data_IF_840442241430
#
_entry.id   IF_840442241430
#
_cell.length_a   1.000
_cell.length_b   1.000
_cell.length_c   1.000
_cell.angle_alpha   90.00
_cell.angle_beta   90.00
_cell.angle_gamma   90.00
#
_symmetry.space_group_name_H-M   'P 1'
#
loop_
_entity.id
_entity.type
_entity.pdbx_description
1 polymer ?
#
# COMPACT_ATOMS: atom_id res chain seq x y z
N UNK A 1 34.36 20.17 -35.78
CA UNK A 1 35.06 19.35 -34.94
C UNK A 1 33.86 18.29 -34.89
N UNK A 2 32.88 17.70 -35.77
CA UNK A 2 32.01 16.90 -35.97
C UNK A 2 30.87 16.81 -35.00
N UNK A 3 30.72 17.81 -33.91
CA UNK A 3 29.41 17.45 -32.86
C UNK A 3 28.34 17.99 -33.72
N UNK A 4 27.69 16.77 -33.36
CA UNK A 4 26.28 16.51 -33.82
C UNK A 4 25.32 17.05 -32.17
N UNK A 5 24.75 17.91 -32.59
CA UNK A 5 23.40 18.21 -31.69
C UNK A 5 21.96 18.22 -32.28
N UNK A 6 21.32 17.23 -31.06
CA UNK A 6 20.18 17.06 -31.84
C UNK A 6 18.56 17.30 -30.86
N UNK A 7 17.66 17.65 -31.28
CA UNK A 7 16.54 18.59 -30.58
C UNK A 7 15.15 17.38 -30.95
N UNK A 8 14.74 17.29 -29.66
CA UNK A 8 13.11 16.14 -29.90
C UNK A 8 12.38 16.72 -28.43
N UNK A 9 11.08 16.44 -28.80
CA UNK A 9 10.15 16.12 -27.93
C UNK A 9 10.24 15.53 -26.80
N UNK A 10 9.87 15.18 -26.12
CA UNK A 10 10.52 13.59 -24.71
C UNK A 10 9.28 12.71 -25.17
N UNK A 11 9.58 11.96 -25.63
CA UNK A 11 8.98 10.79 -25.44
C UNK A 11 9.76 9.19 -25.70
N UNK A 12 9.12 8.20 -25.47
CA UNK A 12 9.63 6.84 -25.09
C UNK A 12 10.74 5.87 -26.70
N UNK A 13 10.72 7.00 -27.31
CA UNK A 13 11.57 6.61 -28.70
C UNK A 13 12.67 7.68 -28.88
N UNK A 14 12.40 8.81 -28.52
CA UNK A 14 12.82 9.75 -29.02
C UNK A 14 14.54 9.48 -29.02
N UNK A 15 14.93 8.39 -28.33
CA UNK A 15 17.09 8.77 -28.57
C UNK A 15 17.19 6.89 -28.56
N UNK A 16 16.01 6.30 -28.47
CA UNK A 16 15.94 5.10 -28.69
C UNK A 16 16.85 4.66 -29.86
N UNK A 17 18.21 3.66 -29.38
CA UNK A 17 19.23 3.63 -30.18
C UNK A 17 20.64 4.36 -31.16
N UNK A 18 20.39 5.42 -30.12
CA UNK A 18 21.55 6.39 -30.33
C UNK A 18 22.14 6.78 -29.33
N UNK A 19 23.71 6.94 -29.31
CA UNK A 19 24.74 7.14 -28.29
C UNK A 19 25.04 8.47 -28.09
N UNK A 20 24.93 9.38 -27.07
CA UNK A 20 25.03 10.96 -26.30
C UNK A 20 25.90 10.97 -25.33
N UNK A 21 27.29 11.85 -25.33
CA UNK A 21 27.70 12.51 -24.76
C UNK A 21 27.15 13.01 -23.17
N UNK A 22 26.15 13.79 -23.99
CA UNK A 22 25.35 15.10 -22.92
C UNK A 22 23.99 15.06 -23.75
N UNK A 23 23.01 14.66 -22.61
CA UNK A 23 21.41 14.27 -22.61
C UNK A 23 21.11 15.88 -21.61
N UNK A 24 20.62 17.02 -22.34
CA UNK A 24 19.71 17.73 -21.70
C UNK A 24 18.22 18.09 -21.42
N UNK A 25 17.94 17.49 -20.18
CA UNK A 25 16.58 17.66 -20.34
C UNK A 25 15.95 18.86 -19.69
N UNK A 26 14.37 19.08 -20.28
CA UNK A 26 14.48 21.07 -20.10
C UNK A 26 13.11 20.96 -19.93
N UNK A 27 12.60 21.15 -18.40
CA UNK A 27 10.97 21.21 -17.76
C UNK A 27 10.32 20.10 -17.71
N UNK A 28 11.74 18.69 -16.92
CA UNK A 28 11.18 17.80 -17.07
C UNK A 28 10.05 17.63 -16.07
N UNK A 29 9.75 18.17 -14.68
CA UNK A 29 8.54 18.09 -14.28
C UNK A 29 7.47 18.24 -14.90
N UNK A 30 7.45 18.87 -16.23
CA UNK A 30 5.91 19.16 -16.49
C UNK A 30 5.99 17.98 -17.56
N UNK A 31 6.47 16.87 -17.67
CA UNK A 31 6.76 15.87 -18.67
C UNK A 31 5.28 14.94 -17.38
N UNK A 32 4.01 14.11 -18.33
CA UNK A 32 3.67 13.46 -17.79
C UNK A 32 3.85 12.24 -17.31
N UNK A 33 3.80 11.90 -15.88
CA UNK A 33 4.42 10.52 -14.74
C UNK A 33 4.59 9.37 -15.99
N UNK A 34 3.50 8.98 -16.59
CA UNK A 34 3.80 7.89 -17.55
C UNK A 34 5.01 7.73 -18.98
N UNK A 35 4.73 8.93 -19.10
CA UNK A 35 5.79 9.38 -20.44
C UNK A 35 7.39 9.38 -19.47
N UNK A 36 7.34 10.04 -18.74
CA UNK A 36 8.34 10.35 -17.98
C UNK A 36 9.50 8.47 -17.57
N UNK A 37 8.69 8.18 -16.81
CA UNK A 37 9.01 7.01 -16.75
C UNK A 37 9.29 5.71 -17.94
N UNK A 38 8.65 5.81 -18.86
CA UNK A 38 8.83 5.08 -19.62
C UNK A 38 10.03 5.55 -20.90
N UNK A 39 10.08 6.50 -21.02
CA UNK A 39 11.37 7.75 -21.02
C UNK A 39 12.76 7.14 -20.36
N UNK A 40 12.56 7.03 -18.79
CA UNK A 40 14.04 6.71 -17.95
C UNK A 40 14.35 5.08 -18.63
N UNK A 41 13.21 4.46 -18.47
CA UNK A 41 13.39 3.13 -18.64
C UNK A 41 14.03 2.91 -19.80
N UNK A 42 13.61 3.65 -21.31
CA UNK A 42 14.29 3.56 -22.34
C UNK A 42 15.61 3.56 -22.56
N UNK A 43 15.97 5.10 -22.07
CA UNK A 43 16.66 5.72 -22.45
C UNK A 43 18.56 5.69 -21.30
N UNK A 44 17.74 5.18 -19.76
CA UNK A 44 18.95 4.96 -18.61
C UNK A 44 19.72 3.74 -19.59
N UNK A 45 19.18 2.66 -20.76
CA UNK A 45 20.12 1.96 -20.85
C UNK A 45 21.72 2.26 -21.50
N UNK A 46 20.89 3.35 -22.30
CA UNK A 46 21.77 4.24 -23.33
C UNK A 46 22.74 5.51 -22.51
N UNK A 47 22.52 5.71 -21.48
CA UNK A 47 23.56 6.58 -20.36
C UNK A 47 24.39 5.76 -19.70
N UNK A 48 23.43 4.38 -19.14
CA UNK A 48 25.06 3.45 -18.69
C UNK A 48 25.81 2.48 -19.59
N UNK A 49 25.83 2.86 -20.64
CA UNK A 49 26.34 2.20 -21.60
C UNK A 49 28.10 3.16 -22.36
N UNK A 50 27.65 3.81 -21.61
CA UNK A 50 28.53 5.54 -22.16
C UNK A 50 29.37 5.62 -21.04
N UNK A 51 30.55 5.73 -21.14
CA UNK A 51 31.57 5.67 -19.55
C UNK A 51 31.78 7.08 -19.62
N UNK A 52 31.27 7.47 -20.08
CA UNK A 52 31.84 9.71 -19.79
C UNK A 52 30.13 10.33 -20.19
N UNK A 53 28.83 9.48 -20.45
CA UNK A 53 27.43 10.33 -21.35
C UNK A 53 27.10 11.23 -19.05
N UNK A 54 26.92 12.29 -19.61
CA UNK A 54 26.27 13.40 -18.45
C UNK A 54 24.81 13.70 -18.91
N UNK A 55 24.02 13.17 -17.83
CA UNK A 55 22.46 13.89 -18.00
C UNK A 55 22.44 15.23 -17.08
N UNK A 56 21.92 16.15 -17.78
CA UNK A 56 21.52 17.76 -16.73
C UNK A 56 20.08 17.38 -16.73
N UNK A 57 19.55 17.56 -15.58
CA UNK A 57 18.57 17.63 -15.83
C UNK A 57 17.64 19.10 -15.52
N UNK A 58 16.88 20.09 -16.17
CA UNK A 58 16.03 21.30 -15.37
C UNK A 58 14.80 21.72 -14.98
N UNK A 59 14.24 21.81 -14.35
CA UNK A 59 12.46 22.43 -14.06
C UNK A 59 12.71 23.14 -13.09
N UNK A 60 11.70 24.07 -13.17
CA UNK A 60 10.71 24.12 -12.12
C UNK A 60 10.17 23.30 -11.18
N UNK A 61 10.04 23.25 -9.98
CA UNK A 61 8.90 22.19 -9.30
C UNK A 61 7.67 22.18 -9.59
N UNK A 62 7.38 20.56 -10.06
CA UNK A 62 5.30 20.62 -10.53
C UNK A 62 5.10 19.36 -9.92
N UNK A 63 4.74 19.30 -8.17
CA UNK A 63 4.51 18.38 -7.26
C UNK A 63 5.12 17.46 -7.14
N UNK A 64 5.09 16.11 -7.25
CA UNK A 64 5.93 14.85 -6.30
C UNK A 64 6.04 13.98 -7.55
N UNK A 65 6.72 14.24 -8.01
CA UNK A 65 6.54 13.72 -9.56
C UNK A 65 7.87 12.86 -9.44
N UNK A 66 8.15 12.14 -11.23
CA UNK A 66 9.81 11.72 -11.05
C UNK A 66 11.05 12.89 -10.79
N UNK A 67 10.54 14.08 -11.30
CA UNK A 67 12.01 15.31 -10.94
C UNK A 67 11.86 15.59 -9.68
N UNK A 68 10.72 15.39 -8.78
CA UNK A 68 10.99 15.36 -7.62
C UNK A 68 11.53 14.04 -6.66
N UNK A 69 11.18 12.96 -7.05
CA UNK A 69 11.81 11.55 -6.85
C UNK A 69 13.54 11.85 -6.96
N UNK A 70 14.05 12.62 -7.90
CA UNK A 70 15.51 12.47 -8.57
C UNK A 70 16.07 13.35 -7.55
N UNK A 71 15.66 14.13 -7.38
CA UNK A 71 16.04 15.44 -6.12
C UNK A 71 16.18 15.24 -4.99
N UNK A 72 15.11 14.27 -4.53
CA UNK A 72 15.04 13.66 -3.30
C UNK A 72 16.19 12.63 -2.75
N UNK A 73 15.92 11.70 -3.92
CA UNK A 73 16.82 11.15 -3.44
C UNK A 73 18.58 11.03 -3.72
N UNK A 74 18.72 12.60 -4.51
CA UNK A 74 20.33 13.27 -4.29
C UNK A 74 20.28 13.56 -3.47
N UNK A 75 19.98 14.17 -2.27
CA UNK A 75 19.83 15.18 -1.24
C UNK A 75 20.10 14.04 -0.27
N UNK A 76 19.06 12.93 -0.41
CA UNK A 76 19.06 11.45 0.35
C UNK A 76 20.74 10.80 -0.17
N UNK A 77 21.18 11.19 -0.65
CA UNK A 77 22.29 10.39 -1.61
C UNK A 77 22.28 9.09 -2.01
N UNK A 78 21.07 8.95 -2.27
CA UNK A 78 20.42 7.37 -3.02
C UNK A 78 20.46 7.15 -4.26
N UNK A 79 21.01 8.75 -5.28
CA UNK A 79 21.46 8.46 -6.77
C UNK A 79 22.98 9.19 -7.23
N UNK A 80 23.01 9.28 -7.74
CA UNK A 80 24.58 9.76 -8.83
C UNK A 80 24.42 11.54 -9.02
N UNK A 81 23.11 12.08 -9.03
CA UNK A 81 22.68 13.37 -9.03
C UNK A 81 23.15 14.33 -7.66
N UNK A 82 23.53 15.38 -8.76
CA UNK A 82 23.74 16.53 -7.26
C UNK A 82 23.02 17.86 -7.95
N UNK A 83 22.41 17.72 -6.85
CA UNK A 83 21.73 18.89 -6.62
C UNK A 83 22.07 20.60 -6.68
N UNK A 84 21.39 21.55 -7.65
CA UNK A 84 21.49 22.69 -7.88
C UNK A 84 20.50 23.65 -7.68
N UNK A 85 20.20 24.11 -6.66
CA UNK A 85 18.61 25.09 -6.45
C UNK A 85 19.43 26.18 -6.84
N UNK A 86 18.37 27.50 -7.45
CA UNK A 86 18.44 28.67 -7.58
C UNK A 86 17.51 29.55 -6.98
N UNK A 87 17.48 30.11 -6.19
CA UNK A 87 16.03 30.58 -5.31
C UNK A 87 16.36 31.99 -6.24
N UNK A 88 14.73 32.54 -6.13
CA UNK A 88 14.59 34.15 -6.80
C UNK A 88 16.03 34.81 -6.31
N UNK A 89 15.79 35.05 -4.97
CA UNK A 89 17.12 35.99 -4.07
C UNK A 89 18.07 35.82 -4.29
N UNK A 90 18.86 35.38 -5.16
CA UNK A 90 20.05 34.94 -5.32
C UNK A 90 19.97 35.79 -6.81
N UNK A 91 19.17 35.68 -7.65
CA UNK A 91 19.26 36.32 -8.86
C UNK A 91 19.37 37.78 -9.00
N UNK A 92 20.27 38.43 -9.19
CA UNK A 92 20.53 39.96 -9.35
C UNK A 92 19.51 40.57 -9.74
N UNK A 93 19.12 41.82 -9.10
CA UNK A 93 17.91 42.41 -9.59
C UNK A 93 16.36 42.46 -8.98
N UNK A 94 16.12 41.56 -8.47
CA UNK A 94 15.10 40.71 -7.51
C UNK A 94 15.48 41.19 -6.46
N UNK A 95 14.33 41.70 -5.87
CA UNK A 95 14.10 42.25 -4.30
C UNK A 95 12.81 41.66 -3.97
N UNK A 96 12.52 42.44 -3.00
CA UNK A 96 11.30 42.52 -1.90
C UNK A 96 10.28 43.14 -2.89
N UNK A 97 10.44 44.55 -3.31
CA UNK A 97 9.31 44.55 -4.36
C UNK A 97 9.39 43.75 -6.02
N UNK A 98 10.27 43.11 -6.06
CA UNK A 98 9.89 42.36 -7.26
C UNK A 98 9.01 41.58 -7.01
N UNK A 99 8.88 40.47 -5.95
CA UNK A 99 8.39 39.58 -5.08
C UNK A 99 6.74 40.08 -4.99
N UNK A 100 6.52 41.36 -4.68
CA UNK A 100 5.61 41.65 -3.79
C UNK A 100 4.96 41.92 -5.89
N UNK A 101 5.67 42.71 -6.51
CA UNK A 101 4.74 42.84 -7.72
C UNK A 101 4.40 41.52 -8.94
N UNK A 102 5.48 40.85 -8.73
CA UNK A 102 5.16 39.01 -9.36
C UNK A 102 4.20 38.77 -8.32
N UNK A 103 3.99 38.67 -7.43
CA UNK A 103 2.73 38.09 -6.70
C UNK A 103 1.30 38.40 -6.91
N UNK A 104 1.63 39.89 -7.34
CA UNK A 104 -0.18 40.76 -7.59
C UNK A 104 0.28 40.52 -9.27
N UNK A 105 1.06 40.25 -10.28
CA UNK A 105 0.65 39.67 -11.45
C UNK A 105 0.75 38.77 -11.86
N UNK A 106 0.51 37.70 -10.77
CA UNK A 106 0.53 35.91 -10.91
C UNK A 106 -0.48 35.82 -10.00
N UNK A 107 -0.05 34.82 -9.16
CA UNK A 107 -0.21 34.11 -7.69
C UNK A 107 0.73 33.97 -6.23
N UNK A 108 0.62 33.84 -5.66
CA UNK A 108 1.19 33.29 -4.65
C UNK A 108 1.69 31.87 -4.78
N UNK A 109 0.98 31.15 -4.98
CA UNK A 109 0.62 29.85 -5.50
C UNK A 109 1.60 29.69 -6.39
N UNK A 110 1.52 30.04 -7.40
CA UNK A 110 2.68 30.80 -8.63
C UNK A 110 3.97 30.94 -8.62
N UNK A 111 4.55 31.86 -7.38
CA UNK A 111 5.22 32.22 -7.23
C UNK A 111 5.92 31.38 -6.28
N UNK A 112 5.35 30.67 -5.42
CA UNK A 112 6.17 29.68 -4.68
C UNK A 112 6.72 28.31 -5.46
N UNK A 113 6.01 28.07 -6.62
CA UNK A 113 6.03 26.96 -7.68
C UNK A 113 7.72 27.65 -8.16
N UNK A 114 7.46 28.71 -9.11
CA UNK A 114 8.10 29.02 -9.93
C UNK A 114 9.80 29.91 -9.29
N UNK A 115 9.39 30.92 -8.51
CA UNK A 115 10.65 30.95 -7.73
C UNK A 115 10.79 30.52 -6.52
N UNK A 116 10.16 30.20 -5.96
CA UNK A 116 10.89 29.58 -4.17
C UNK A 116 11.10 28.25 -4.31
N UNK A 117 11.01 27.32 -5.81
CA UNK A 117 11.27 26.08 -5.94
C UNK A 117 10.61 25.17 -4.56
N UNK A 118 9.59 25.48 -4.79
CA UNK A 118 8.69 24.57 -3.68
C UNK A 118 8.05 23.46 -4.09
N UNK A 119 8.12 22.07 -4.32
CA UNK A 119 7.32 21.20 -5.01
C UNK A 119 6.09 21.30 -4.12
N UNK A 120 5.32 21.95 -4.75
CA UNK A 120 4.15 21.93 -4.17
C UNK A 120 3.01 20.81 -4.76
N UNK A 121 2.21 20.06 -4.30
CA UNK A 121 0.98 19.43 -4.81
C UNK A 121 -0.01 20.20 -5.43
N UNK A 122 -0.53 19.61 -6.29
CA UNK A 122 -2.08 20.53 -7.29
C UNK A 122 -2.27 21.40 -6.13
N UNK A 123 -3.50 21.98 -6.58
CA UNK A 123 -4.05 23.04 -5.69
C UNK A 123 -5.33 22.43 -5.34
N UNK A 124 -6.26 22.14 -4.00
CA UNK A 124 -7.04 22.14 -4.04
C UNK A 124 -7.25 20.28 -3.48
N UNK A 125 -6.05 19.67 -3.10
CA UNK A 125 -5.71 17.99 -2.78
C UNK A 125 -6.84 17.74 -1.94
N UNK A 126 -7.04 16.80 -1.62
CA UNK A 126 -7.93 16.18 -0.88
C UNK A 126 -6.79 16.31 0.50
N UNK A 127 -5.72 15.90 0.88
CA UNK A 127 -4.63 15.85 1.92
C UNK A 127 -4.15 17.61 2.11
N UNK A 128 -4.15 17.87 2.84
CA UNK A 128 -2.94 18.93 3.14
C UNK A 128 -2.14 19.28 2.62
N UNK A 129 -1.84 20.24 1.93
CA UNK A 129 -0.31 20.91 1.59
C UNK A 129 0.68 20.48 2.66
N UNK A 130 0.81 20.96 3.97
CA UNK A 130 1.43 20.98 4.84
C UNK A 130 1.31 19.21 5.35
N UNK A 131 0.33 18.44 5.29
CA UNK A 131 0.91 17.09 5.70
C UNK A 131 1.27 16.09 4.41
N UNK A 132 1.20 16.42 3.13
CA UNK A 132 2.11 15.79 1.76
C UNK A 132 3.66 16.57 2.00
N UNK A 133 4.05 17.52 2.54
CA UNK A 133 4.90 17.72 2.86
C UNK A 133 5.89 17.01 4.22
N UNK A 134 5.38 16.79 4.88
CA UNK A 134 5.95 16.06 5.76
C UNK A 134 5.56 14.46 5.54
N UNK A 135 5.06 13.71 4.68
CA UNK A 135 4.85 12.45 4.01
C UNK A 135 6.42 12.37 3.93
N UNK A 136 7.17 11.13 4.39
CA UNK A 136 8.52 10.44 3.24
C UNK A 136 8.42 9.15 3.02
N UNK A 137 8.84 8.91 2.21
CA UNK A 137 8.95 7.36 1.63
C UNK A 137 9.84 6.48 1.73
N UNK A 138 10.20 5.61 1.98
CA UNK A 138 11.22 4.03 1.79
C UNK A 138 10.79 3.13 0.85
N UNK A 139 12.18 2.77 1.00
CA UNK A 139 12.46 1.67 -0.28
C UNK A 139 11.54 0.68 0.50
N UNK A 140 10.65 -0.40 -0.35
CA UNK A 140 10.40 -1.63 0.16
C UNK A 140 11.37 -3.05 0.21
N UNK A 141 10.95 -3.29 1.28
CA UNK A 141 12.31 -4.81 1.35
C UNK A 141 12.55 -5.72 0.17
N UNK A 142 11.59 -5.96 -0.17
CA UNK A 142 11.14 -6.87 -1.38
C UNK A 142 10.23 -5.91 -2.76
N UNK A 143 10.91 -5.97 -3.89
CA UNK A 143 10.44 -5.16 -5.12
C UNK A 143 10.36 -6.04 -6.16
N UNK A 144 9.15 -6.96 -6.39
CA UNK A 144 8.77 -7.53 -8.01
C UNK A 144 7.90 -7.81 -9.10
N UNK A 145 7.88 -7.46 -10.22
CA UNK A 145 6.83 -7.93 -11.25
C UNK A 145 5.79 -6.53 -10.61
N UNK A 146 5.93 -5.62 -10.03
CA UNK A 146 5.05 -4.71 -9.66
C UNK A 146 4.25 -4.66 -8.04
N UNK A 147 4.98 -5.74 -7.36
CA UNK A 147 4.87 -6.16 -5.98
C UNK A 147 5.88 -5.47 -5.33
N UNK A 148 5.45 -4.44 -4.29
CA UNK A 148 6.72 -3.91 -3.11
C UNK A 148 5.79 -4.29 -1.94
N UNK A 149 7.10 -4.62 -0.79
CA UNK A 149 6.60 -5.24 -0.12
C UNK A 149 7.39 -4.15 1.25
N UNK A 150 6.82 -3.45 2.21
CA UNK A 150 7.38 -3.08 3.00
C UNK A 150 7.30 -3.23 4.49
N UNK A 151 6.46 -4.44 4.69
CA UNK A 151 6.27 -5.25 6.00
C UNK A 151 6.16 -6.67 5.47
N UNK A 152 6.85 -8.03 5.80
CA UNK A 152 6.58 -9.12 5.92
C UNK A 152 5.40 -9.51 7.03
N UNK A 153 4.29 -10.02 6.37
CA UNK A 153 3.42 -10.54 7.40
C UNK A 153 3.14 -11.62 8.52
N UNK A 154 3.34 -10.88 9.63
CA UNK A 154 3.21 -11.08 10.83
C UNK A 154 2.04 -12.52 11.42
N UNK A 155 2.35 -13.97 12.11
CA UNK A 155 1.07 -14.69 12.26
C UNK A 155 0.14 -13.65 13.40
N UNK A 156 -0.82 -13.84 13.42
CA UNK A 156 -2.33 -13.76 14.08
C UNK A 156 -2.58 -12.11 14.03
N UNK A 157 -1.81 -11.67 12.45
CA UNK A 157 -2.18 -9.92 12.25
C UNK A 157 -3.20 -10.27 11.63
N UNK A 158 -4.50 -9.45 11.80
CA UNK A 158 -5.36 -9.35 10.75
C UNK A 158 -4.88 -8.20 9.56
N UNK A 159 -5.37 -8.74 8.07
CA UNK A 159 -5.23 -8.08 7.03
C UNK A 159 -6.25 -7.57 6.15
N UNK A 160 -6.46 -6.39 5.41
CA UNK A 160 -7.42 -6.06 4.40
C UNK A 160 -7.12 -5.75 3.41
N UNK A 161 -7.07 -6.24 2.26
CA UNK A 161 -6.56 -6.01 0.79
C UNK A 161 -7.70 -5.71 0.25
N UNK A 162 -7.11 -4.03 -0.34
CA UNK A 162 -8.40 -3.32 -1.17
C UNK A 162 -7.84 -3.56 -2.75
N UNK A 163 -8.71 -3.93 -3.48
CA UNK A 163 -8.23 -3.76 -4.97
C UNK A 163 -9.24 -2.73 -5.98
N UNK A 164 -8.16 -2.20 -7.01
CA UNK A 164 -9.03 -1.61 -8.11
C UNK A 164 -8.41 -2.16 -9.62
N UNK A 165 -9.38 -2.43 -10.18
CA UNK A 165 -9.18 -3.19 -11.46
C UNK A 165 -9.02 -2.35 -12.53
N UNK A 166 -7.78 -2.40 -13.27
CA UNK A 166 -7.91 -1.84 -14.79
C UNK A 166 -8.12 -2.89 -15.83
N UNK A 167 -8.05 -2.04 -17.28
CA UNK A 167 -8.68 -3.20 -18.31
C UNK A 167 -7.24 -3.77 -18.73
N UNK A 168 -5.84 -3.24 -18.07
CA UNK A 168 -4.47 -3.57 -18.67
C UNK A 168 -4.61 -3.18 -20.37
N UNK A 169 -4.99 -1.93 -20.51
CA UNK A 169 -4.85 -0.79 -21.67
C UNK A 169 -3.94 -0.24 -21.56
N UNK A 170 -2.45 -0.26 -20.74
CA UNK A 170 -1.53 0.17 -20.69
C UNK A 170 -1.97 2.27 -20.19
N UNK A 171 -3.18 2.67 -19.81
CA UNK A 171 -3.20 3.82 -19.09
C UNK A 171 -3.63 3.98 -17.79
N UNK A 172 -4.36 3.30 -17.00
CA UNK A 172 -4.68 3.02 -16.00
C UNK A 172 -3.89 1.67 -15.17
N UNK A 173 -3.99 1.93 -14.22
CA UNK A 173 -2.82 0.54 -12.76
C UNK A 173 -4.27 -0.26 -12.88
N UNK A 174 -3.75 -1.81 -12.83
CA UNK A 174 -4.72 -2.18 -11.54
C UNK A 174 -3.72 -2.51 -10.24
N UNK A 175 -4.13 -2.10 -9.43
CA UNK A 175 -3.48 -1.97 -8.20
C UNK A 175 -4.64 -2.80 -6.96
N UNK A 176 -3.39 -2.87 -6.34
CA UNK A 176 -4.04 -3.35 -4.81
C UNK A 176 -3.17 -2.95 -3.47
N UNK A 177 -3.63 -2.41 -2.13
CA UNK A 177 -3.24 -2.38 -1.32
C UNK A 177 -3.62 -3.54 -0.44
N UNK A 178 -2.57 -3.99 0.56
CA UNK A 178 -2.75 -4.44 2.12
C UNK A 178 -2.27 -3.72 2.99
N UNK A 179 -3.68 -3.62 3.94
CA UNK A 179 -3.24 -3.21 5.26
C UNK A 179 -3.34 -4.01 6.23
N UNK A 180 -2.69 -3.79 7.30
CA UNK A 180 -2.51 -4.51 8.58
C UNK A 180 -3.64 -3.53 9.39
N UNK A 181 -4.30 -3.74 9.54
CA UNK A 181 -5.51 -3.52 10.49
C UNK A 181 -5.85 -3.70 11.74
N UNK A 182 -4.52 -4.60 12.35
CA UNK A 182 -4.67 -5.45 13.98
C UNK A 182 -4.55 -4.29 14.82
N UNK A 183 -3.88 -3.14 14.49
CA UNK A 183 -3.62 -2.07 15.48
C UNK A 183 -4.10 -0.56 14.95
N UNK A 184 -4.40 0.21 15.81
CA UNK A 184 -3.86 1.94 15.30
C UNK A 184 -3.03 2.15 15.44
N UNK A 185 -2.16 2.97 14.89
CA UNK A 185 -2.12 3.58 13.64
C UNK A 185 -2.45 1.93 12.37
N UNK A 186 -3.40 2.18 11.46
CA UNK A 186 -3.46 1.03 10.34
C UNK A 186 -1.95 1.25 9.36
N UNK A 187 -1.71 0.16 8.74
CA UNK A 187 -0.40 0.47 8.37
C UNK A 187 -0.50 -0.15 6.67
N UNK A 188 -0.12 0.20 5.51
CA UNK A 188 0.03 -0.39 4.09
C UNK A 188 1.22 -0.71 4.33
N UNK A 189 1.36 -2.44 4.57
CA UNK A 189 2.20 -3.44 4.30
C UNK A 189 2.44 -3.90 2.97
N UNK A 190 2.23 -3.45 1.89
CA UNK A 190 2.60 -3.74 0.69
C UNK A 190 0.95 -3.58 -0.54
N UNK A 191 2.44 -3.19 -1.23
CA UNK A 191 1.61 -2.75 -2.37
C UNK A 191 1.83 -3.24 -3.66
N UNK A 192 0.53 -3.81 -4.70
CA UNK A 192 0.93 -3.91 -6.04
C UNK A 192 0.35 -3.08 -7.46
N UNK A 193 1.36 -2.49 -8.27
CA UNK A 193 0.63 -1.41 -9.39
C UNK A 193 1.29 -2.39 -10.79
N UNK A 194 0.36 -2.37 -11.65
CA UNK A 194 0.73 -2.89 -13.05
C UNK A 194 -0.32 -2.35 -14.01
N UNK A 195 0.17 -2.16 -15.20
CA UNK A 195 -0.66 -1.38 -16.62
C UNK A 195 -0.34 -2.45 -17.56
N UNK A 196 0.02 -3.52 -17.06
CA UNK A 196 0.17 -4.43 -18.41
C UNK A 196 -0.48 -5.36 -17.86
N UNK A 197 -1.11 -6.25 -16.96
CA UNK A 197 -1.31 -6.93 -16.37
C UNK A 197 -3.04 -7.45 -17.03
N UNK A 198 -3.20 -8.21 -17.57
CA UNK A 198 -4.16 -9.02 -17.77
C UNK A 198 -5.21 -9.01 -16.88
N UNK A 199 -6.55 -8.48 -17.14
CA UNK A 199 -7.46 -8.65 -15.42
C UNK A 199 -7.58 -10.20 -15.40
N UNK A 200 -7.60 -10.72 -16.26
CA UNK A 200 -7.65 -12.50 -16.25
C UNK A 200 -6.69 -12.93 -15.25
N UNK A 201 -5.55 -12.61 -15.22
CA UNK A 201 -4.40 -13.19 -14.35
C UNK A 201 -4.12 -12.52 -13.11
N UNK A 202 -4.86 -11.15 -13.14
CA UNK A 202 -4.55 -10.59 -11.89
C UNK A 202 -5.52 -11.28 -10.51
N UNK A 203 -6.29 -12.32 -10.50
CA UNK A 203 -6.75 -12.82 -9.76
C UNK A 203 -6.13 -13.74 -9.14
N UNK A 204 -4.62 -14.27 -9.54
CA UNK A 204 -3.91 -15.17 -9.19
C UNK A 204 -2.86 -14.89 -8.64
N UNK A 205 -2.92 -13.46 -8.45
CA UNK A 205 -1.48 -12.45 -8.06
C UNK A 205 -2.39 -12.44 -6.27
N UNK A 206 -3.63 -11.72 -6.82
CA UNK A 206 -4.57 -11.15 -5.57
C UNK A 206 -4.49 -12.56 -4.69
N UNK A 207 -4.92 -13.57 -4.96
CA UNK A 207 -5.02 -14.84 -4.31
C UNK A 207 -3.67 -15.40 -3.66
N UNK A 208 -2.69 -15.35 -4.36
CA UNK A 208 -1.51 -15.54 -3.47
C UNK A 208 -0.79 -14.81 -2.48
N UNK A 209 -0.68 -13.46 -2.98
CA UNK A 209 -0.76 -12.35 -1.95
C UNK A 209 -1.08 -12.45 -0.48
N UNK A 210 -2.61 -12.25 -0.78
CA UNK A 210 -3.89 -12.47 -0.06
C UNK A 210 -3.57 -13.85 1.14
N UNK A 211 -3.53 -14.98 0.61
CA UNK A 211 -2.72 -16.17 1.44
C UNK A 211 -1.66 -16.15 2.32
N UNK A 212 -0.64 -15.34 1.48
CA UNK A 212 0.41 -14.97 2.12
C UNK A 212 0.44 -14.01 3.47
N UNK A 213 -0.53 -13.13 3.36
CA UNK A 213 -1.19 -12.08 4.69
C UNK A 213 -2.38 -12.55 5.22
N UNK A 214 -2.25 -13.52 5.91
CA UNK A 214 -3.15 -14.77 6.83
C UNK A 214 -4.35 -14.60 6.19
N UNK A 215 -4.55 -14.96 4.85
CA UNK A 215 -5.99 -15.19 4.20
C UNK A 215 -6.52 -13.58 4.34
N UNK A 216 -6.09 -12.65 4.09
CA UNK A 216 -6.68 -11.37 4.18
C UNK A 216 -7.84 -11.02 3.65
N UNK A 217 -8.98 -10.20 4.42
CA UNK A 217 -10.06 -10.07 3.97
C UNK A 217 -9.81 -8.77 2.19
N UNK A 218 -10.51 -9.45 1.57
CA UNK A 218 -10.62 -8.90 0.12
C UNK A 218 -11.53 -7.94 0.08
N UNK A 219 -11.49 -6.99 -0.47
CA UNK A 219 -12.54 -6.00 -0.93
C UNK A 219 -12.35 -5.40 -2.24
N UNK A 220 -12.82 -5.94 -3.53
CA UNK A 220 -12.46 -5.96 -5.17
C UNK A 220 -13.61 -4.57 -5.16
N UNK A 221 -13.52 -3.34 -5.61
CA UNK A 221 -13.80 -2.99 -6.98
C UNK A 221 -14.72 -3.45 -7.52
N UNK A 222 -15.74 -3.65 -8.02
CA UNK A 222 -16.36 -4.19 -9.18
C UNK A 222 -16.86 -3.23 -10.54
N UNK A 223 -16.73 -2.09 -10.39
CA UNK A 223 -16.90 -1.59 -11.35
C UNK A 223 -16.49 -1.99 -12.88
N UNK A 224 -17.03 -2.42 -13.84
CA UNK A 224 -16.74 -2.60 -15.23
C UNK A 224 -16.10 -3.88 -14.72
N UNK A 225 -14.75 -4.38 -15.30
CA UNK A 225 -13.86 -5.76 -15.13
C UNK A 225 -13.92 -6.07 -13.65
N UNK A 226 -13.69 -5.14 -12.84
CA UNK A 226 -13.67 -5.88 -11.84
C UNK A 226 -14.39 -6.83 -10.94
N UNK A 227 -15.78 -6.89 -11.35
CA UNK A 227 -16.24 -7.83 -11.35
C UNK A 227 -16.50 -9.31 -11.61
N UNK A 228 -15.40 -9.29 -13.06
CA UNK A 228 -15.14 -10.99 -13.41
C UNK A 228 -14.13 -11.35 -12.77
N UNK A 229 -12.91 -10.06 -11.98
CA UNK A 229 -11.95 -10.28 -11.25
C UNK A 229 -12.35 -11.08 -9.94
N UNK A 230 -13.32 -10.34 -9.22
CA UNK A 230 -14.11 -11.48 -8.57
C UNK A 230 -14.65 -12.46 -8.41
N UNK A 231 -15.09 -12.48 -9.43
CA UNK A 231 -16.00 -14.13 -9.72
C UNK A 231 -15.13 -14.99 -9.65
N UNK A 232 -13.94 -15.11 -10.58
CA UNK A 232 -12.74 -15.84 -10.31
C UNK A 232 -12.13 -16.06 -8.79
N UNK A 233 -11.93 -14.55 -8.07
CA UNK A 233 -11.61 -15.24 -6.98
C UNK A 233 -12.62 -16.12 -6.53
N UNK A 234 -13.63 -16.15 -6.34
CA UNK A 234 -14.35 -16.60 -5.40
C UNK A 234 -14.86 -18.17 -6.34
N UNK A 235 -15.01 -18.10 -7.35
CA UNK A 235 -15.34 -19.52 -7.81
C UNK A 235 -14.52 -20.22 -8.25
N UNK A 236 -13.64 -19.95 -8.61
CA UNK A 236 -12.50 -20.85 -9.67
C UNK A 236 -11.26 -20.74 -8.68
N UNK A 237 -11.41 -20.20 -7.65
CA UNK A 237 -9.92 -19.68 -6.78
C UNK A 237 -10.56 -19.98 -5.18
N UNK A 238 -11.59 -20.40 -5.02
CA UNK A 238 -12.55 -20.78 -3.92
C UNK A 238 -12.34 -19.99 -2.77
N UNK A 239 -11.60 -18.43 -2.88
CA UNK A 239 -11.44 -18.08 -1.87
C UNK A 239 -12.75 -17.45 -0.74
N UNK A 240 -12.52 -17.78 0.35
CA UNK A 240 -13.42 -17.58 1.06
C UNK A 240 -13.50 -15.84 1.90
N UNK A 241 -12.48 -15.26 2.03
CA UNK A 241 -12.41 -13.87 2.95
C UNK A 241 -12.83 -13.07 1.68
N UNK A 242 -13.62 -12.88 0.51
CA UNK A 242 -14.05 -12.01 -0.27
C UNK A 242 -15.12 -11.35 0.43
N UNK A 243 -14.79 -10.14 0.75
CA UNK A 243 -16.38 -9.57 1.36
C UNK A 243 -17.31 -8.84 0.41
N UNK A 244 -18.36 -9.28 0.84
CA UNK A 244 -19.61 -8.67 0.07
C UNK A 244 -20.56 -7.78 0.57
N UNK A 245 -20.97 -6.84 -0.45
CA UNK A 245 -22.09 -5.59 -0.32
C UNK A 245 -23.50 -6.40 -0.37
N UNK A 246 -24.29 -5.08 0.07
CA UNK A 246 -25.67 -4.87 -0.54
C UNK A 246 -25.86 -4.56 -1.41
N UNK A 247 -26.67 -5.16 -2.10
CA UNK A 247 -27.38 -4.92 -3.73
C UNK A 247 -28.68 -3.70 -3.49
N UNK A 248 -29.51 -4.01 -2.44
CA UNK A 248 -30.55 -3.22 -2.31
C UNK A 248 -31.47 -3.04 -1.02
N UNK A 249 -31.45 -1.88 -0.57
CA UNK A 249 -32.00 -1.50 0.57
C UNK A 249 -30.84 -0.67 1.30
N UNK A 250 -30.19 -1.00 1.85
CA UNK A 250 -28.52 0.16 2.63
C UNK A 250 -27.53 -0.40 1.09
N UNK A 251 -27.89 -0.05 -0.13
CA UNK A 251 -26.62 -0.46 -0.75
C UNK A 251 -24.97 0.24 -0.30
N UNK A 252 -24.28 -0.80 -0.39
CA UNK A 252 -23.03 -0.10 -0.07
C UNK A 252 -22.67 -0.31 0.78
N UNK A 253 -23.43 -1.30 1.77
CA UNK A 253 -23.34 -1.46 3.14
C UNK A 253 -22.97 -3.57 2.88
N UNK A 254 -21.02 -3.31 3.79
CA UNK A 254 -20.73 -4.62 3.58
C UNK A 254 -21.51 -5.56 4.82
N UNK A 255 -21.98 -6.70 3.95
CA UNK A 255 -22.95 -7.63 4.81
C UNK A 255 -22.03 -8.96 5.13
N UNK A 256 -20.82 -9.10 5.23
CA UNK A 256 -20.26 -10.71 5.32
C UNK A 256 -19.35 -10.59 4.29
N UNK A 257 -18.83 -11.97 4.15
CA UNK A 257 -18.12 -12.48 3.35
C UNK A 257 -18.56 -14.46 3.00
N UNK A 258 -18.12 -15.20 2.21
CA UNK A 258 -18.70 -16.12 2.11
C UNK A 258 -19.22 -16.29 0.13
N UNK A 259 -20.62 -17.17 0.32
CA UNK A 259 -21.26 -17.09 -0.89
C UNK A 259 -22.20 -16.55 -1.04
N UNK A 260 -22.40 -15.30 -2.66
CA UNK A 260 -23.24 -14.51 -2.63
C UNK A 260 -24.77 -14.98 -2.97
N UNK A 261 -25.21 -14.58 -2.26
CA UNK A 261 -26.71 -14.56 -2.54
C UNK A 261 -27.30 -13.54 -3.49
N UNK A 262 -28.58 -13.53 -3.66
CA UNK A 262 -29.51 -13.00 -4.37
C UNK A 262 -29.63 -11.55 -4.46
N UNK A 263 -29.42 -11.04 -3.17
CA UNK A 263 -29.27 -10.16 -2.66
C UNK A 263 -27.74 -9.19 -2.31
N UNK A 264 -26.73 -10.00 -2.50
CA UNK A 264 -25.64 -9.15 -2.21
C UNK A 264 -24.55 -9.89 -3.31
N UNK A 265 -23.73 -8.80 -3.70
CA UNK A 265 -22.34 -9.05 -4.85
C UNK A 265 -21.23 -8.98 -3.73
N UNK A 266 -20.54 -9.49 -4.96
CA UNK A 266 -19.20 -9.90 -4.63
C UNK A 266 -18.06 -8.49 -4.73
N UNK A 267 -17.64 -7.45 -3.59
CA UNK A 267 -16.71 -6.89 -3.57
C UNK A 267 -17.86 -5.00 -3.26
N UNK A 268 -17.11 -4.33 -4.00
CA UNK A 268 -17.87 -2.70 -3.76
C UNK A 268 -18.31 -2.62 -5.00
N UNK A 269 -19.40 -1.38 -4.92
CA UNK A 269 -19.46 -0.84 -6.94
C UNK A 269 -19.48 0.65 -5.81
N UNK A 270 -18.48 0.98 -6.67
CA UNK A 270 -17.96 2.25 -6.52
C UNK A 270 -18.85 3.33 -6.73
N UNK A 271 -20.01 4.28 -5.88
CA UNK A 271 -20.89 4.94 -5.75
C UNK A 271 -20.52 6.74 -5.69
N UNK A 272 -21.23 7.17 -6.16
CA UNK A 272 -20.94 9.03 -5.28
C UNK A 272 -20.72 8.80 -3.94
N UNK A 273 -21.72 8.38 -2.86
CA UNK A 273 -21.86 8.49 -1.96
C UNK A 273 -20.56 7.22 -1.14
N UNK A 274 -20.30 6.26 -1.93
CA UNK A 274 -18.91 5.46 -1.63
C UNK A 274 -17.80 6.35 -1.14
N UNK A 275 -17.77 6.69 -3.02
CA UNK A 275 -16.23 7.81 -2.71
C UNK A 275 -16.06 8.69 -2.08
N UNK A 276 -17.93 9.48 -1.96
CA UNK A 276 -17.66 11.01 -1.15
C UNK A 276 -17.33 10.66 0.42
N UNK A 277 -17.65 9.33 1.09
CA UNK A 277 -17.44 8.88 2.29
C UNK A 277 -16.09 8.44 2.51
N UNK A 278 -15.65 7.88 1.51
CA UNK A 278 -14.51 7.15 1.80
C UNK A 278 -13.12 8.12 1.59
N UNK A 279 -13.44 9.40 0.84
CA UNK A 279 -12.20 10.46 0.58
C UNK A 279 -12.24 10.98 1.96
N UNK A 280 -13.76 11.62 2.85
CA UNK A 280 -13.73 12.39 3.91
C UNK A 280 -12.96 11.32 4.84
N UNK A 281 -13.07 10.13 5.10
CA UNK A 281 -12.53 9.37 6.21
C UNK A 281 -11.36 9.04 6.24
N UNK A 282 -10.63 9.09 4.62
CA UNK A 282 -9.68 8.54 4.37
C UNK A 282 -8.66 10.15 4.40
N UNK A 283 -8.94 11.19 4.45
CA UNK A 283 -8.86 12.46 4.61
C UNK A 283 -8.42 12.65 6.34
N UNK A 284 -9.45 11.89 7.31
CA UNK A 284 -9.25 11.83 8.41
C UNK A 284 -8.00 11.00 9.32
N UNK A 285 -8.47 9.97 8.45
CA UNK A 285 -7.16 8.61 9.39
C UNK A 285 -5.80 8.88 8.60
N UNK A 286 -5.43 9.76 7.09
CA UNK A 286 -4.43 10.41 7.19
C UNK A 286 -4.17 11.60 7.96
N UNK A 287 -5.10 12.71 8.01
CA UNK A 287 -4.34 14.08 8.93
C UNK A 287 -4.22 13.61 10.29
N UNK A 288 -4.83 12.35 10.92
CA UNK A 288 -4.48 12.09 12.50
C UNK A 288 -3.73 10.84 12.56
N UNK A 289 -2.73 10.59 11.62
CA UNK A 289 -1.72 9.70 11.60
C UNK A 289 -2.13 8.01 12.24
N UNK A 290 -3.77 7.95 11.72
CA UNK A 290 -4.52 6.50 11.87
C UNK A 290 -4.13 5.98 11.05
N UNK A 291 -3.60 6.42 9.39
CA UNK A 291 -2.75 5.22 8.36
C UNK A 291 -1.78 6.09 8.12
N UNK A 292 -0.89 5.12 7.82
CA UNK A 292 0.33 5.17 7.75
C UNK A 292 0.31 4.06 6.98
N UNK A 293 1.70 4.51 5.76
CA UNK A 293 2.53 3.82 4.63
C UNK A 293 3.68 5.11 4.20
N UNK A 294 4.66 4.65 3.59
CA UNK A 294 5.68 4.84 3.41
C UNK A 294 5.96 4.81 2.09
N UNK A 295 5.17 4.53 0.77
CA UNK A 295 5.40 4.05 -0.72
C UNK A 295 5.08 5.79 -1.28
N UNK A 296 6.63 5.92 -1.99
CA UNK A 296 6.22 7.13 -2.95
C UNK A 296 5.00 7.20 -4.31
N UNK A 297 4.87 6.31 -5.22
CA UNK A 297 3.65 6.25 -5.74
C UNK A 297 2.39 6.62 -5.44
N UNK A 298 2.14 6.08 -3.73
CA UNK A 298 0.48 6.44 -3.05
C UNK A 298 1.09 8.13 -2.96
N UNK A 299 2.23 8.39 -2.14
CA UNK A 299 2.49 9.26 -2.28
C UNK A 299 2.08 10.97 -2.94
N UNK A 300 3.02 10.52 -4.63
CA UNK A 300 2.77 10.91 -5.64
C UNK A 300 1.34 11.31 -6.16
N UNK A 301 0.05 9.93 -5.84
CA UNK A 301 -0.75 9.60 -6.56
C UNK A 301 -1.90 10.82 -5.52
N UNK A 302 -1.33 11.11 -4.50
CA UNK A 302 -1.97 12.17 -3.22
C UNK A 302 -2.06 13.59 -3.25
N UNK A 303 -0.52 13.43 -4.13
CA UNK A 303 -0.27 14.73 -4.43
C UNK A 303 -1.24 15.51 -5.73
N UNK A 304 -1.69 14.54 -6.18
CA UNK A 304 -2.53 14.94 -7.42
C UNK A 304 -4.04 14.72 -7.72
N UNK A 305 -4.29 14.13 -6.19
CA UNK A 305 -5.55 14.05 -6.45
C UNK A 305 -6.60 14.95 -5.45
N UNK A 306 -7.18 15.94 -6.54
CA UNK A 306 -7.81 17.02 -6.35
C UNK A 306 -9.32 16.65 -6.97
N UNK A 307 -10.22 17.95 -5.96
CA UNK A 307 -11.46 18.42 -6.02
C UNK A 307 -11.82 18.28 -7.57
N UNK A 308 -12.24 17.95 -8.66
CA UNK A 308 -13.08 18.20 -9.93
C UNK A 308 -14.33 18.44 -9.70
N UNK A 309 -14.96 19.58 -9.66
CA UNK A 309 -16.31 19.85 -9.22
C UNK A 309 -16.82 19.22 -8.37
N UNK A 310 -17.95 18.25 -7.91
CA UNK A 310 -17.93 17.80 -6.64
C UNK A 310 -17.44 16.56 -6.64
N UNK A 311 -16.46 16.02 -7.42
CA UNK A 311 -15.80 14.15 -7.24
C UNK A 311 -14.31 14.79 -6.70
N UNK A 312 -13.15 13.86 -6.07
CA UNK A 312 -12.05 13.83 -6.28
C UNK A 312 -11.68 12.90 -6.71
N UNK A 313 -10.96 13.21 -8.10
CA UNK A 313 -9.87 12.60 -9.22
C UNK A 313 -8.33 13.04 -9.37
N UNK A 314 -8.16 12.13 -9.95
CA UNK A 314 -6.66 12.29 -10.56
C UNK A 314 -6.91 13.69 -11.26
N UNK A 315 -5.86 14.69 -10.65
CA UNK A 315 -5.25 15.61 -12.44
C UNK A 315 -4.94 15.10 -13.47
N UNK A 316 -5.81 16.05 -14.48
CA UNK A 316 -5.38 15.52 -15.96
C UNK A 316 -3.85 14.80 -16.47
N UNK A 317 -4.07 13.87 -17.04
CA UNK A 317 -2.48 12.51 -16.94
C UNK A 317 -2.25 12.25 -15.85
N UNK A 318 -2.21 12.11 -14.87
CA UNK A 318 -2.02 11.24 -13.34
C UNK A 318 -3.12 10.54 -13.20
N UNK A 319 -2.63 9.39 -12.15
CA UNK A 319 -3.35 8.16 -12.17
C UNK A 319 -3.91 8.39 -10.39
N UNK A 320 -4.91 7.51 -10.10
CA UNK A 320 -5.56 7.40 -8.81
C UNK A 320 -5.84 6.06 -8.35
N UNK A 321 -5.00 5.09 -9.07
CA UNK A 321 -5.25 3.70 -8.65
C UNK A 321 -5.22 3.74 -7.46
N UNK A 322 -3.96 3.87 -6.51
CA UNK A 322 -3.78 3.76 -5.39
C UNK A 322 -4.54 4.43 -4.48
N UNK A 323 -4.53 5.45 -4.81
CA UNK A 323 -5.32 6.74 -3.61
C UNK A 323 -7.09 6.04 -4.15
N UNK A 324 -7.49 5.57 -4.98
CA UNK A 324 -8.62 4.87 -5.14
C UNK A 324 -8.22 3.65 -3.83
N UNK A 325 -7.48 2.39 -3.91
CA UNK A 325 -7.71 1.83 -3.01
C UNK A 325 -7.41 2.23 -1.68
N UNK A 326 -7.25 3.56 -1.46
CA UNK A 326 -7.22 4.09 -0.06
C UNK A 326 -8.51 4.62 0.41
N UNK A 327 -9.67 5.03 -0.95
CA UNK A 327 -10.81 5.55 -0.65
C UNK A 327 -11.66 4.41 -0.17
N UNK A 328 -11.54 2.94 -0.95
CA UNK A 328 -11.84 2.14 -0.78
C UNK A 328 -11.60 1.34 0.81
N UNK A 329 -10.45 1.48 1.67
CA UNK A 329 -10.14 0.79 2.45
C UNK A 329 -10.74 1.99 3.39
N UNK A 330 -10.93 3.04 3.61
CA UNK A 330 -11.36 4.17 4.54
C UNK A 330 -12.82 4.11 4.57
N UNK A 331 -13.91 3.72 3.45
CA UNK A 331 -15.51 3.48 3.01
C UNK A 331 -15.51 2.12 3.98
N UNK A 332 -14.77 1.17 3.69
CA UNK A 332 -14.73 -0.11 4.75
C UNK A 332 -14.19 0.23 6.24
N UNK A 333 -13.85 0.58 6.10
CA UNK A 333 -13.20 1.09 7.96
C UNK A 333 -14.57 1.56 8.55
N UNK A 334 -15.20 2.67 7.76
CA UNK A 334 -16.35 3.37 8.47
C UNK A 334 -17.95 1.94 9.10
N UNK A 335 -17.53 0.99 8.54
CA UNK A 335 -18.74 -0.02 8.28
C UNK A 335 -18.91 -0.46 9.61
N UNK A 336 -20.12 -0.82 9.96
CA UNK A 336 -20.46 -2.09 11.33
C UNK A 336 -19.93 -3.33 11.63
N UNK A 337 -19.68 -3.46 10.42
CA UNK A 337 -18.87 -5.04 9.43
C UNK A 337 -17.48 -4.89 10.34
N UNK A 338 -16.99 -4.55 9.32
CA UNK A 338 -15.57 -3.87 9.53
C UNK A 338 -15.21 -3.65 11.27
N UNK A 339 -16.00 -2.85 11.98
CA UNK A 339 -15.62 -3.26 13.31
C UNK A 339 -15.78 -3.98 14.50
N UNK A 340 -16.90 -4.93 13.98
CA UNK A 340 -17.15 -6.27 14.24
C UNK A 340 -16.56 -7.34 14.59
N UNK A 341 -15.87 -7.07 13.08
CA UNK A 341 -14.54 -8.13 12.54
C UNK A 341 -13.11 -7.56 13.66
N UNK A 342 -13.12 -6.49 13.53
CA UNK A 342 -12.01 -6.27 14.46
C UNK A 342 -12.18 -6.02 15.93
N UNK A 343 -13.55 -6.01 16.58
CA UNK A 343 -13.87 -6.08 18.10
C UNK A 343 -13.55 -8.04 18.14
N UNK A 344 -14.11 -8.54 16.92
CA UNK A 344 -14.04 -9.96 17.36
C UNK A 344 -12.42 -10.61 17.40
N UNK A 345 -11.89 -10.17 16.64
CA UNK A 345 -10.12 -10.18 16.63
C UNK A 345 -9.45 -10.12 17.92
N UNK A 346 -10.06 -8.61 18.06
CA UNK A 346 -9.37 -8.10 19.81
C UNK A 346 -9.87 -9.54 20.82
N UNK A 347 -10.87 -9.48 20.62
CA UNK A 347 -11.64 -10.83 21.74
C UNK A 347 -11.35 -12.10 21.86
N UNK A 348 -11.08 -12.48 20.62
CA UNK A 348 -10.40 -13.88 20.38
C UNK A 348 -8.73 -13.81 21.16
N UNK A 349 -7.90 -12.66 20.92
CA UNK A 349 -6.53 -12.78 21.11
C UNK A 349 -6.56 -12.12 22.78
N UNK A 350 -7.42 -11.53 23.35
CA UNK A 350 -7.34 -11.89 25.00
C UNK A 350 -7.65 -13.06 25.20
N UNK A 351 -8.59 -13.61 24.44
CA UNK A 351 -9.22 -14.93 25.07
C UNK A 351 -8.03 -15.89 25.07
N UNK A 352 -7.21 -15.91 24.17
CA UNK A 352 -6.27 -16.84 23.49
C UNK A 352 -4.82 -16.13 25.09
N UNK A 353 -4.87 -14.99 24.53
CA UNK A 353 -3.57 -14.32 26.14
C UNK A 353 -3.83 -14.69 27.13
N UNK A 354 -5.35 -15.04 27.71
CA UNK A 354 -6.11 -15.21 29.23
C UNK A 354 -5.73 -17.06 29.47
N UNK A 355 -6.19 -17.63 27.63
CA UNK A 355 -5.66 -19.22 27.86
C UNK A 355 -4.09 -19.61 28.27
N UNK A 356 -3.17 -18.48 27.43
CA UNK A 356 -1.73 -18.93 28.02
C UNK A 356 -1.63 -18.43 29.15
N UNK A 357 -1.55 -17.53 29.50
CA UNK A 357 -1.41 -17.28 31.00
C UNK A 357 -2.05 -18.26 31.87
N UNK A 358 -3.21 -18.47 31.88
CA UNK A 358 -4.22 -19.85 32.70
C UNK A 358 -2.84 -21.05 32.56
N UNK A 359 -2.44 -21.63 31.50
CA UNK A 359 -1.83 -23.19 31.07
C UNK A 359 -0.71 -22.58 31.66
N UNK A 360 0.38 -21.15 31.51
CA UNK A 360 1.21 -20.81 32.37
C UNK A 360 1.63 -21.05 33.90
N UNK A 361 0.07 -20.41 34.20
CA UNK A 361 0.63 -20.39 35.42
C UNK A 361 0.01 -21.86 35.93
N UNK A 362 -0.85 -22.54 35.30
CA UNK A 362 -0.97 -23.81 35.58
C UNK A 362 0.29 -24.63 35.34
N UNK A 363 1.30 -24.27 35.01
CA UNK A 363 2.62 -24.52 34.62
C UNK A 363 2.63 -25.75 35.91
N UNK A 364 3.03 -27.04 35.67
CA UNK A 364 2.55 -28.20 36.52
C UNK A 364 3.66 -27.87 37.72
N UNK A 365 2.78 -27.83 39.23
CA UNK A 365 3.46 -27.88 40.50
C UNK A 365 3.83 -29.10 40.13
N UNK A 366 5.28 -29.23 40.45
CA UNK A 366 5.74 -30.35 40.52
C UNK A 366 5.44 -31.21 41.22
N UNK A 367 5.27 -32.36 40.67
CA UNK A 367 4.77 -33.61 41.53
C UNK A 367 6.00 -33.68 42.96
N UNK A 368 5.20 -33.04 43.93
CA UNK A 368 6.04 -33.39 45.08
C UNK A 368 5.95 -34.72 44.83
N UNK A 369 6.99 -35.09 44.81
CA UNK A 369 7.38 -36.68 45.13
C UNK A 369 7.26 -36.91 46.36
N UNK A 370 6.48 -37.18 47.11
CA UNK A 370 6.17 -37.61 48.37
C UNK A 370 7.46 -39.00 49.28
N UNK A 371 7.75 -39.12 48.46
CA UNK A 371 9.27 -40.25 48.91
C UNK A 371 8.46 -40.85 49.07
N UNK A 372 7.37 -41.51 49.00
CA UNK A 372 6.38 -43.31 49.00
C UNK A 372 7.30 -43.51 47.52
N UNK A 373 8.40 -44.58 47.82
CA UNK A 373 8.34 -45.57 46.82
C UNK A 373 7.07 -46.43 46.55
N UNK A 374 6.32 -46.36 45.62
CA UNK A 374 5.90 -47.13 45.17
C UNK A 374 6.40 -48.34 44.60
N UNK A 375 6.14 -49.79 45.25
CA UNK A 375 7.05 -50.61 44.55
C UNK A 375 6.06 -51.47 44.35
N UNK A 376 5.94 -51.48 42.99
CA UNK A 376 4.99 -52.51 42.15
C UNK A 376 5.82 -53.67 41.81
N UNK A 377 5.60 -54.66 41.63
CA UNK A 377 6.45 -56.02 41.39
C UNK A 377 5.47 -56.99 40.32
N UNK A 378 6.06 -57.59 39.40
CA UNK A 378 5.41 -58.72 38.64
C UNK A 378 5.58 -60.03 39.20
N UNK A 379 4.64 -60.50 39.32
CA UNK A 379 4.91 -62.18 39.76
C UNK A 379 5.32 -63.11 38.57
N UNK A 380 5.14 -63.93 38.64
CA UNK A 380 6.12 -65.51 37.78
C UNK A 380 4.22 -65.59 37.17
N UNK A 381 3.94 -65.20 37.33
CA UNK A 381 2.28 -65.65 36.58
C UNK A 381 1.90 -64.11 35.22
N UNK A 382 2.71 -63.26 35.69
CA UNK A 382 2.97 -62.08 34.73
C UNK A 382 1.69 -60.89 35.36
N UNK A 383 1.14 -60.98 36.90
CA UNK A 383 0.15 -59.49 37.17
C UNK A 383 1.36 -59.18 37.91
N UNK A 384 0.50 -57.68 38.19
CA UNK A 384 1.05 -56.92 38.53
C UNK A 384 0.25 -56.26 39.86
N UNK A 385 1.63 -56.04 41.05
CA UNK A 385 0.87 -56.08 42.51
C UNK A 385 0.90 -54.61 42.73
N UNK A 386 0.72 -54.09 43.83
CA UNK A 386 0.63 -52.38 44.04
C UNK A 386 0.75 -52.93 45.95
N UNK A 387 2.05 -51.78 46.73
CA UNK A 387 1.81 -52.32 47.93
C UNK A 387 0.70 -51.24 48.55
N UNK A 388 0.13 -50.80 49.32
CA UNK A 388 -0.69 -50.06 49.67
C UNK A 388 0.41 -49.13 50.78
N UNK A 389 -0.34 -48.14 51.50
CA UNK A 389 0.68 -47.38 52.40
C UNK A 389 0.73 -48.04 53.80
N UNK A 390 0.11 -49.39 53.83
CA UNK A 390 0.00 -50.33 55.10
C UNK A 390 0.95 -50.87 54.79
N UNK A 391 1.44 -51.23 53.94
CA UNK A 391 2.45 -52.50 53.49
C UNK A 391 1.54 -53.83 53.23
N UNK A 392 -0.06 -54.02 52.53
CA UNK A 392 -0.75 -55.19 52.01
C UNK A 392 -0.27 -54.73 50.63
N UNK A 393 -0.57 -56.17 50.23
CA UNK A 393 -0.38 -56.34 48.57
C UNK A 393 -1.89 -56.05 48.07
N UNK A 394 -2.03 -55.53 46.87
CA UNK A 394 -3.50 -55.37 46.75
C UNK A 394 -3.51 -55.70 44.68
N UNK A 395 -3.71 -56.07 44.35
CA UNK A 395 -3.80 -56.95 42.83
C UNK A 395 -4.36 -55.67 42.28
N UNK A 396 -3.58 -55.04 40.82
CA UNK A 396 -4.06 -53.84 40.28
C UNK A 396 -5.64 -54.19 39.16
N UNK A 397 -6.45 -53.61 39.64
CA UNK A 397 -7.69 -54.06 38.23
C UNK A 397 -7.84 -53.16 37.74
N UNK A 398 -7.93 -53.05 36.19
CA UNK A 398 -7.75 -52.52 34.84
C UNK A 398 -8.49 -50.79 35.22
N UNK A 399 -8.13 -49.61 34.98
CA UNK A 399 -8.98 -48.51 34.51
C UNK A 399 -8.71 -49.09 33.29
N UNK A 400 -9.35 -49.66 32.27
CA UNK A 400 -9.34 -49.15 30.95
C UNK A 400 -10.99 -47.75 30.76
#
# INVERSE_FOLDING_TARGET
NGSKIMAASTSASAVRGMSFNIIFLDEFAFIPTHIADEFFSSVYPTISSGKSTKVIIISTPKGMNMFYKLWHDAELKRNEYVTTEVHWSEVPGRDALWREQTIANTSEEQFNQEFECEFLGSVNTLITSTKLKIMTYEDPITSNSGLDVYEAPIEDHTYVMTVDVARGLTKDYSAFLVFDTTTIPYRIVAKYRNNIIKPMLFPNIIHQVAVNYNHAYIMAEVNDIGGQVADILQYDLEYDNLLMCAMRGRAGQVVGQGFSGSKTQLGVKMSTTVKKTGCSNMKTLIETDKLIFQDYDIIAELTTFIQKGQAWEAEDGCNDDLAMCIVIFSWLATSDYFRELHDNDVRARLYQEQKEQIEADMAPFGFVDDGLNDETFVDKEGDVWHTDEYGDRAYMWEFR
#
